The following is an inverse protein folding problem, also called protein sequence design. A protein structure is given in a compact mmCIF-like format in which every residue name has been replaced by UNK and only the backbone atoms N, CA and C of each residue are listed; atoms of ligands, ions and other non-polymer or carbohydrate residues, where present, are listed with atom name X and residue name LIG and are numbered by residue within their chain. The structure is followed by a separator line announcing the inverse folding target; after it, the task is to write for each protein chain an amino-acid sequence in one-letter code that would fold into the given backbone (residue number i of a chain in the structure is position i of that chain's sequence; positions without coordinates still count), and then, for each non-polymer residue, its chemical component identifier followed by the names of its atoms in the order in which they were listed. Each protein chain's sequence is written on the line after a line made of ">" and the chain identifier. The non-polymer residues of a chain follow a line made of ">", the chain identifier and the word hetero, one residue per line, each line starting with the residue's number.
data_IF_546712361351
#
_entry.id   IF_546712361351
#
_cell.length_a   1.000
_cell.length_b   1.000
_cell.length_c   1.000
_cell.angle_alpha   90.00
_cell.angle_beta   90.00
_cell.angle_gamma   90.00
#
_symmetry.space_group_name_H-M   'P 1'
#
loop_
_entity.id
_entity.type
_entity.pdbx_description
1 polymer ?
#
# COMPACT_ATOMS: atom_id res chain seq x y z
N UNK A 1 -54.02 36.10 25.77
CA UNK A 1 -52.89 35.44 26.71
C UNK A 1 -52.60 34.49 26.03
N UNK A 2 -50.89 34.21 24.98
CA UNK A 2 -51.15 33.15 24.50
C UNK A 2 -49.87 32.24 24.96
N UNK A 3 -50.58 31.52 24.95
CA UNK A 3 -50.19 29.84 26.07
C UNK A 3 -48.47 29.62 25.15
N UNK A 4 -47.68 30.12 26.05
CA UNK A 4 -46.21 29.46 24.94
C UNK A 4 -46.52 27.69 25.06
N UNK A 5 -45.78 27.53 23.88
CA UNK A 5 -45.74 25.95 23.83
C UNK A 5 -44.62 25.88 24.94
N UNK A 6 -44.29 25.51 25.85
CA UNK A 6 -43.07 24.45 26.82
C UNK A 6 -42.18 23.72 25.61
N UNK A 7 -41.29 24.06 24.96
CA UNK A 7 -40.00 23.75 24.51
C UNK A 7 -39.60 22.57 25.22
N UNK A 8 -39.89 21.17 25.70
CA UNK A 8 -39.50 20.07 26.23
C UNK A 8 -38.44 20.00 25.91
N UNK A 9 -37.07 19.73 26.55
CA UNK A 9 -35.61 19.58 26.47
C UNK A 9 -35.63 18.78 25.07
N UNK A 10 -34.58 18.83 24.09
CA UNK A 10 -34.38 17.94 22.86
C UNK A 10 -33.94 16.44 23.32
N UNK A 11 -33.27 16.46 24.23
CA UNK A 11 -32.98 15.11 25.13
C UNK A 11 -33.85 13.86 24.66
N UNK A 12 -35.65 14.30 25.07
CA UNK A 12 -36.35 13.30 24.78
C UNK A 12 -36.21 12.36 23.08
N UNK A 13 -36.24 13.47 22.30
CA UNK A 13 -36.26 12.84 20.51
C UNK A 13 -34.90 12.44 20.64
N UNK A 14 -33.52 13.37 20.61
CA UNK A 14 -32.40 12.43 20.67
C UNK A 14 -31.83 11.13 21.01
N UNK A 15 -32.69 10.70 22.55
CA UNK A 15 -32.75 9.31 23.59
C UNK A 15 -33.30 8.28 22.37
N UNK A 16 -34.74 8.91 22.12
CA UNK A 16 -35.70 8.17 21.25
C UNK A 16 -35.02 7.55 20.15
N UNK A 17 -34.47 8.38 19.04
CA UNK A 17 -33.79 8.38 17.89
C UNK A 17 -32.68 7.28 17.69
N UNK A 18 -31.54 7.61 18.89
CA UNK A 18 -30.80 6.58 19.32
C UNK A 18 -31.26 5.49 19.94
N UNK A 19 -32.41 5.29 20.68
CA UNK A 19 -32.77 3.89 21.18
C UNK A 19 -33.23 3.34 19.63
N UNK A 20 -34.08 3.63 18.65
CA UNK A 20 -34.58 2.95 17.67
C UNK A 20 -33.55 2.56 16.35
N UNK A 21 -32.32 2.99 16.69
CA UNK A 21 -31.76 2.87 15.34
C UNK A 21 -30.22 2.18 15.95
N UNK A 22 -30.11 2.22 17.11
CA UNK A 22 -28.26 1.90 17.96
C UNK A 22 -27.94 0.57 17.40
N UNK A 23 -29.52 -0.41 17.45
CA UNK A 23 -29.17 -2.17 17.07
C UNK A 23 -28.66 -2.09 15.79
N UNK A 24 -28.70 -1.54 15.00
CA UNK A 24 -28.62 -1.19 13.64
C UNK A 24 -27.13 -0.48 13.23
N UNK A 25 -26.93 0.16 13.84
CA UNK A 25 -25.24 1.08 13.83
C UNK A 25 -24.73 0.01 14.47
N UNK A 26 -24.94 -0.66 15.86
CA UNK A 26 -24.47 -1.65 16.52
C UNK A 26 -24.14 -2.63 15.46
N UNK A 27 -24.86 -2.89 14.66
CA UNK A 27 -24.33 -4.72 13.95
C UNK A 27 -23.77 -4.18 12.70
N UNK A 28 -23.40 -2.85 12.15
CA UNK A 28 -22.49 -2.03 10.82
C UNK A 28 -21.34 -2.09 11.83
N UNK A 29 -21.58 -1.50 12.93
CA UNK A 29 -20.04 -1.39 13.93
C UNK A 29 -19.71 -2.93 14.02
N UNK A 30 -19.99 -3.85 13.98
CA UNK A 30 -19.53 -4.64 14.21
C UNK A 30 -19.03 -5.61 12.96
N UNK A 31 -19.91 -5.31 12.09
CA UNK A 31 -19.59 -5.93 10.95
C UNK A 31 -17.99 -5.36 10.28
N UNK A 32 -17.96 -4.05 10.40
CA UNK A 32 -16.67 -3.63 9.91
C UNK A 32 -15.60 -3.83 10.72
N UNK A 33 -15.64 -4.16 11.80
CA UNK A 33 -14.30 -4.52 13.08
C UNK A 33 -13.81 -5.78 13.21
N UNK A 34 -14.74 -6.86 11.67
CA UNK A 34 -14.27 -7.85 11.44
C UNK A 34 -13.40 -8.23 10.48
N UNK A 35 -14.04 -6.77 9.59
CA UNK A 35 -13.26 -6.71 8.31
C UNK A 35 -11.90 -6.34 8.77
N UNK A 36 -12.05 -4.91 9.26
CA UNK A 36 -10.74 -4.73 10.00
C UNK A 36 -9.87 -5.77 10.54
N UNK A 37 -10.04 -6.32 11.05
CA UNK A 37 -9.13 -7.01 11.75
C UNK A 37 -8.83 -8.01 11.08
N UNK A 38 -9.70 -8.86 10.58
CA UNK A 38 -8.94 -9.91 9.50
C UNK A 38 -9.36 -9.32 7.93
N UNK A 39 -10.30 -9.40 7.45
CA UNK A 39 -10.71 -9.60 6.47
C UNK A 39 -12.27 -9.63 5.40
N UNK A 40 -12.40 -8.60 4.65
CA UNK A 40 -14.32 -8.87 3.91
C UNK A 40 -14.17 -10.73 3.83
N UNK A 41 -13.03 -11.63 3.36
CA UNK A 41 -13.48 -12.84 3.09
C UNK A 41 -13.95 -13.66 4.54
N UNK A 42 -14.24 -13.23 5.41
CA UNK A 42 -14.48 -13.71 6.73
C UNK A 42 -15.86 -13.41 7.13
N UNK A 43 -16.31 -12.54 6.06
CA UNK A 43 -18.31 -12.44 6.60
C UNK A 43 -18.92 -13.80 5.59
N UNK A 44 -20.25 -13.84 5.99
CA UNK A 44 -20.69 -14.99 5.78
C UNK A 44 -21.81 -14.33 4.51
N UNK A 45 -22.24 -14.69 3.10
CA UNK A 45 -23.00 -13.72 2.49
C UNK A 45 -24.32 -13.31 2.76
N UNK A 46 -25.14 -13.08 3.47
CA UNK A 46 -26.01 -12.53 4.20
C UNK A 46 -25.22 -10.96 5.31
N UNK A 47 -24.12 -11.55 5.75
CA UNK A 47 -23.44 -10.32 6.22
C UNK A 47 -22.76 -9.51 5.11
N UNK A 48 -22.73 -9.98 4.07
CA UNK A 48 -22.31 -9.10 2.97
C UNK A 48 -23.38 -8.30 1.67
N UNK A 49 -24.37 -9.30 2.15
CA UNK A 49 -25.63 -8.31 1.48
C UNK A 49 -25.95 -7.62 2.28
N UNK A 50 -25.88 -7.68 3.73
CA UNK A 50 -25.99 -6.85 4.79
C UNK A 50 -25.98 -5.52 4.73
N UNK A 51 -24.65 -5.45 4.46
CA UNK A 51 -22.79 -3.98 4.56
C UNK A 51 -23.75 -2.94 3.67
N UNK A 52 -24.24 -3.11 2.57
CA UNK A 52 -24.89 -1.62 1.90
C UNK A 52 -26.31 -1.19 2.27
N UNK A 53 -27.08 -2.13 2.86
CA UNK A 53 -28.30 -1.78 3.02
C UNK A 53 -27.99 -0.92 4.63
N UNK A 54 -27.04 -1.37 5.64
CA UNK A 54 -27.19 -1.00 6.63
C UNK A 54 -26.09 0.34 6.68
N UNK A 55 -24.99 0.32 5.76
CA UNK A 55 -24.72 1.73 5.54
C UNK A 55 -25.49 3.03 4.72
N UNK A 56 -26.43 2.57 4.12
CA UNK A 56 -27.49 3.61 3.82
C UNK A 56 -28.41 3.94 4.87
N UNK A 57 -29.11 3.14 5.64
CA UNK A 57 -29.52 3.13 6.97
C UNK A 57 -28.73 4.36 7.74
N UNK A 58 -28.13 3.91 7.96
CA UNK A 58 -26.84 5.11 9.18
C UNK A 58 -26.91 6.23 8.21
N UNK A 59 -26.48 6.09 7.10
CA UNK A 59 -26.29 7.38 6.15
C UNK A 59 -27.28 8.53 6.23
N UNK A 60 -28.47 7.49 6.32
CA UNK A 60 -30.07 8.24 6.20
C UNK A 60 -30.03 8.99 8.25
N UNK A 61 -29.56 7.86 8.72
CA UNK A 61 -29.92 8.99 10.22
C UNK A 61 -28.95 9.52 10.31
N UNK A 62 -27.13 10.16 9.64
CA UNK A 62 -26.45 10.92 9.61
C UNK A 62 -26.87 12.24 9.47
N UNK A 63 -28.21 11.97 8.06
CA UNK A 63 -28.44 13.10 7.71
C UNK A 63 -29.60 13.73 8.22
N UNK A 64 -30.75 12.88 8.60
CA UNK A 64 -31.53 13.40 9.94
C UNK A 64 -31.06 13.70 11.06
N UNK A 65 -30.01 13.31 11.75
CA UNK A 65 -29.42 13.66 12.66
C UNK A 65 -29.02 15.13 12.59
N UNK A 66 -28.06 15.66 11.26
CA UNK A 66 -27.30 17.04 11.06
C UNK A 66 -28.51 17.96 10.61
N UNK A 67 -29.56 17.45 9.93
CA UNK A 67 -31.08 18.41 9.25
C UNK A 67 -31.75 19.02 11.15
N UNK A 68 -31.69 18.12 11.75
CA UNK A 68 -32.53 18.46 12.96
C UNK A 68 -31.25 18.97 14.10
N UNK A 69 -30.09 19.41 14.26
CA UNK A 69 -29.23 19.63 14.85
C UNK A 69 -28.94 18.49 15.87
N UNK A 70 -29.26 17.63 16.00
CA UNK A 70 -28.91 16.54 16.91
C UNK A 70 -27.80 16.60 17.74
N UNK A 71 -27.62 15.73 19.18
CA UNK A 71 -26.24 16.32 19.65
C UNK A 71 -24.79 16.10 18.97
N UNK A 72 -23.90 16.98 18.90
CA UNK A 72 -23.02 16.95 18.72
C UNK A 72 -21.98 15.97 18.30
N UNK A 73 -22.15 15.08 19.40
CA UNK A 73 -21.46 13.90 19.86
C UNK A 73 -21.43 12.32 19.14
N UNK A 74 -23.60 12.45 18.75
CA UNK A 74 -24.05 11.70 17.99
C UNK A 74 -23.49 11.58 16.50
N UNK A 75 -23.31 12.97 15.98
CA UNK A 75 -23.20 13.48 14.48
C UNK A 75 -21.39 12.72 14.43
N UNK A 76 -21.27 13.23 15.25
CA UNK A 76 -19.31 12.46 15.22
C UNK A 76 -19.32 11.10 15.04
N UNK A 77 -20.38 10.59 15.70
CA UNK A 77 -20.00 8.53 15.54
C UNK A 77 -20.36 8.56 14.68
N UNK A 78 -21.46 9.02 14.39
CA UNK A 78 -22.37 8.54 13.07
C UNK A 78 -21.49 9.05 11.53
N UNK A 79 -20.81 9.83 11.77
CA UNK A 79 -20.08 10.26 10.32
C UNK A 79 -18.82 9.37 10.53
N UNK A 80 -17.96 9.31 11.97
CA UNK A 80 -17.02 8.06 11.85
C UNK A 80 -17.15 6.88 10.89
N UNK A 81 -18.47 6.31 11.53
CA UNK A 81 -18.94 5.17 11.24
C UNK A 81 -19.43 5.03 9.73
N UNK A 82 -19.95 5.97 9.25
CA UNK A 82 -20.15 5.87 7.64
C UNK A 82 -18.91 6.04 7.22
N UNK A 83 -17.78 7.27 7.48
CA UNK A 83 -16.12 7.29 6.97
C UNK A 83 -16.08 6.03 6.73
N UNK A 84 -15.78 4.55 7.62
CA UNK A 84 -14.98 3.27 8.18
C UNK A 84 -15.70 2.53 6.85
N UNK A 85 -17.47 2.51 6.78
CA UNK A 85 -18.01 1.53 6.17
C UNK A 85 -17.97 2.38 4.65
N UNK A 86 -17.70 3.18 4.42
CA UNK A 86 -17.49 3.78 2.90
C UNK A 86 -16.09 3.57 2.47
N UNK A 87 -14.65 3.18 3.36
CA UNK A 87 -13.54 2.53 3.43
C UNK A 87 -13.73 0.91 2.89
N UNK A 88 -14.50 0.99 3.45
CA UNK A 88 -14.85 -0.90 3.26
C UNK A 88 -15.21 -1.29 1.93
N UNK A 89 -16.73 -0.65 1.67
CA UNK A 89 -17.69 -0.91 0.53
C UNK A 89 -16.84 -0.39 -0.81
N UNK A 90 -15.87 0.70 -0.55
CA UNK A 90 -15.53 1.75 -2.04
C UNK A 90 -14.57 1.60 -1.86
N UNK A 91 -13.30 1.25 -0.51
CA UNK A 91 -12.14 1.83 -0.86
C UNK A 91 -10.99 -0.04 -1.99
N UNK A 92 -10.66 0.52 -2.68
CA UNK A 92 -9.59 -0.10 -3.57
C UNK A 92 -8.94 -1.02 -2.77
N UNK A 93 -9.46 -1.85 -2.32
CA UNK A 93 -8.36 -3.11 -1.66
C UNK A 93 -7.59 -3.89 -2.24
N UNK A 94 -7.21 -2.81 -3.24
CA UNK A 94 -5.72 -3.59 -3.96
C UNK A 94 -4.64 -3.63 -2.80
N UNK A 95 -4.46 -4.32 -1.76
CA UNK A 95 -3.22 -4.12 -0.87
C UNK A 95 -2.26 -3.46 -1.68
N UNK A 96 -1.78 -2.56 -1.37
CA UNK A 96 -0.30 -2.01 -1.70
C UNK A 96 0.72 -2.86 -1.37
N UNK A 97 0.83 -3.97 -0.68
CA UNK A 97 1.34 -4.79 -0.63
C UNK A 97 1.19 -6.33 -1.31
N UNK A 98 0.30 -6.45 -2.07
CA UNK A 98 0.01 -7.02 -3.03
C UNK A 98 0.77 -6.42 -4.63
N UNK A 99 0.34 -5.52 -4.53
CA UNK A 99 1.19 -4.80 -6.04
C UNK A 99 2.40 -4.25 -5.25
N UNK A 100 2.90 -4.77 -4.17
CA UNK A 100 4.57 -4.11 -4.17
C UNK A 100 5.21 -5.70 -4.34
N UNK A 101 4.25 -6.49 -3.70
CA UNK A 101 4.82 -8.42 -4.18
C UNK A 101 4.82 -8.66 -5.64
N UNK A 102 3.47 -7.79 -5.76
CA UNK A 102 3.43 -8.04 -7.81
C UNK A 102 4.90 -7.73 -8.57
N UNK A 103 5.15 -6.44 -8.13
CA UNK A 103 5.75 -5.53 -8.43
C UNK A 103 7.68 -6.26 -8.66
N UNK A 104 7.94 -6.73 -7.15
CA UNK A 104 9.08 -7.44 -6.89
C UNK A 104 9.24 -8.38 -7.49
N UNK A 105 7.98 -9.41 -7.86
CA UNK A 105 8.22 -10.90 -8.45
C UNK A 105 7.38 -10.59 -10.15
N UNK A 106 7.49 -9.91 -10.90
CA UNK A 106 6.93 -9.70 -12.11
C UNK A 106 7.62 -8.27 -12.83
N UNK A 107 7.44 -6.96 -12.29
CA UNK A 107 7.60 -5.81 -12.19
C UNK A 107 9.46 -5.77 -12.69
N UNK A 108 10.16 -6.25 -11.74
CA UNK A 108 11.31 -5.68 -11.77
C UNK A 108 12.07 -6.72 -12.44
N UNK A 109 12.08 -8.00 -12.31
CA UNK A 109 12.55 -9.23 -13.54
C UNK A 109 12.59 -9.19 -15.10
N UNK A 110 11.00 -8.43 -15.01
CA UNK A 110 10.56 -8.09 -16.49
C UNK A 110 11.59 -6.69 -16.63
N UNK A 111 11.93 -5.85 -16.28
CA UNK A 111 12.75 -4.92 -16.56
C UNK A 111 14.04 -5.11 -16.63
N UNK A 112 14.51 -5.77 -15.59
CA UNK A 112 16.25 -6.00 -15.85
C UNK A 112 16.34 -7.22 -16.90
N UNK A 113 15.20 -8.14 -16.80
CA UNK A 113 15.23 -9.23 -18.92
C UNK A 113 15.07 -7.93 -19.88
N UNK A 114 14.60 -6.63 -19.91
CA UNK A 114 14.72 -6.06 -21.05
C UNK A 114 15.68 -5.31 -21.61
N UNK A 115 16.70 -4.87 -20.25
CA UNK A 115 18.10 -4.55 -20.27
C UNK A 115 19.43 -5.52 -20.84
N UNK A 116 18.31 -6.77 -21.47
CA UNK A 116 19.86 -7.56 -22.10
C UNK A 116 20.99 -6.98 -23.29
N UNK A 117 20.09 -6.49 -23.95
CA UNK A 117 20.77 -5.43 -25.16
C UNK A 117 22.20 -5.03 -24.53
N UNK A 118 21.64 -3.95 -23.50
CA UNK A 118 23.15 -3.30 -22.90
C UNK A 118 23.57 -4.13 -22.07
N UNK A 119 23.25 -4.77 -21.25
CA UNK A 119 23.99 -6.05 -20.57
C UNK A 119 24.79 -6.75 -21.63
N UNK A 120 24.66 -7.13 -22.49
CA UNK A 120 25.09 -8.04 -23.84
C UNK A 120 26.61 -6.48 -24.54
N UNK A 121 26.38 -5.15 -24.23
CA UNK A 121 27.24 -4.12 -24.95
C UNK A 121 28.02 -4.13 -24.15
N UNK A 122 27.98 -3.80 -22.63
CA UNK A 122 28.95 -3.62 -21.76
C UNK A 122 29.53 -5.27 -21.38
N UNK A 123 28.53 -6.20 -21.68
CA UNK A 123 29.95 -7.47 -21.56
C UNK A 123 30.59 -7.49 -22.44
N UNK A 124 30.65 -7.52 -23.24
CA UNK A 124 31.04 -7.47 -25.07
C UNK A 124 32.31 -6.45 -25.15
N UNK A 125 31.88 -5.33 -24.53
CA UNK A 125 32.87 -4.03 -24.05
C UNK A 125 34.02 -4.58 -23.58
N UNK A 126 33.51 -4.93 -22.02
CA UNK A 126 34.66 -5.74 -21.19
C UNK A 126 35.22 -6.50 -21.29
N UNK A 127 34.90 -7.68 -22.34
CA UNK A 127 35.35 -8.84 -23.06
C UNK A 127 36.29 -8.33 -24.11
N UNK A 128 35.81 -7.36 -24.63
CA UNK A 128 36.80 -6.80 -25.88
C UNK A 128 38.44 -6.19 -25.14
N UNK A 129 37.72 -5.50 -24.53
CA UNK A 129 38.90 -4.62 -23.31
C UNK A 129 39.90 -5.76 -22.54
N UNK A 130 39.69 -6.57 -21.91
CA UNK A 130 40.29 -7.37 -21.25
C UNK A 130 41.25 -8.03 -22.23
N UNK A 131 40.37 -8.80 -23.68
CA UNK A 131 41.53 -8.96 -24.85
C UNK A 131 41.96 -8.42 -25.37
N UNK A 132 42.31 -6.85 -25.88
CA UNK A 132 43.09 -6.03 -25.87
C UNK A 132 44.13 -5.75 -25.10
N UNK A 133 43.68 -5.87 -23.86
CA UNK A 133 44.71 -5.57 -22.56
C UNK A 133 45.88 -6.48 -22.73
N UNK A 134 45.44 -7.80 -22.70
CA UNK A 134 46.05 -9.04 -22.79
C UNK A 134 47.04 -9.30 -23.27
N UNK A 135 46.55 -8.83 -25.26
CA UNK A 135 47.21 -8.85 -26.25
C UNK A 135 48.87 -7.72 -26.27
N UNK A 136 47.77 -7.12 -25.82
CA UNK A 136 48.80 -5.60 -25.62
C UNK A 136 50.04 -6.01 -24.73
N UNK A 137 49.41 -6.64 -23.76
CA UNK A 137 50.71 -7.19 -22.61
C UNK A 137 51.82 -7.79 -23.11
N UNK A 138 51.01 -9.06 -23.72
CA UNK A 138 52.05 -10.19 -24.34
C UNK A 138 52.83 -9.53 -25.71
N UNK A 139 52.42 -8.57 -26.73
CA UNK A 139 53.43 -8.15 -27.70
C UNK A 139 54.43 -7.49 -26.78
N UNK A 140 54.29 -6.45 -25.59
CA UNK A 140 55.40 -5.67 -24.92
C UNK A 140 55.18 -5.79 -23.53
N UNK A 141 55.94 -6.53 -22.58
CA UNK A 141 55.36 -6.57 -21.35
C UNK A 141 55.04 -4.83 -20.68
N UNK A 142 56.21 -3.71 -21.26
CA UNK A 142 55.75 -2.88 -20.80
C UNK A 142 54.46 -2.03 -20.09
N UNK A 143 53.44 -2.86 -21.23
CA UNK A 143 52.50 -1.87 -21.33
C UNK A 143 51.36 -2.49 -19.99
N UNK A 144 52.32 -3.13 -19.14
CA UNK A 144 51.54 -3.65 -17.86
C UNK A 144 51.64 -2.46 -17.02
N UNK A 145 52.26 -2.00 -16.34
CA UNK A 145 52.34 -0.54 -15.74
C UNK A 145 51.99 0.64 -16.35
N UNK A 146 51.08 0.74 -17.35
CA UNK A 146 50.60 1.53 -17.62
C UNK A 146 48.77 1.20 -17.76
N UNK A 147 49.00 -0.11 -17.56
CA UNK A 147 47.16 -0.58 -17.50
C UNK A 147 46.80 -0.73 -16.09
N UNK A 148 47.74 -1.60 -15.07
CA UNK A 148 47.40 -1.93 -13.90
C UNK A 148 48.28 -1.24 -12.96
N UNK A 149 47.49 -0.14 -11.87
CA UNK A 149 48.35 0.36 -11.08
C UNK A 149 48.93 -0.70 -9.94
N UNK A 150 50.26 -0.32 -9.43
CA UNK A 150 51.00 -0.97 -8.44
C UNK A 150 50.08 -1.61 -7.37
N UNK A 151 49.17 -0.40 -6.65
CA UNK A 151 48.22 -0.81 -5.59
C UNK A 151 47.24 -2.38 -6.17
N UNK A 152 46.94 -2.39 -7.40
CA UNK A 152 46.27 -3.57 -8.05
C UNK A 152 46.88 -4.81 -8.30
N UNK A 153 48.09 -4.71 -8.43
CA UNK A 153 49.70 -5.62 -9.26
C UNK A 153 49.77 -6.69 -7.89
N UNK A 154 49.01 -6.72 -6.89
CA UNK A 154 49.50 -7.79 -5.17
C UNK A 154 50.95 -8.67 -5.68
N UNK A 155 51.64 -7.87 -6.23
CA UNK A 155 53.06 -8.26 -6.44
C UNK A 155 53.10 -9.40 -7.38
N UNK A 156 52.32 -9.10 -8.15
CA UNK A 156 52.59 -10.27 -9.38
C UNK A 156 53.13 -8.98 -10.45
N UNK A 157 54.00 -9.25 -11.20
CA UNK A 157 54.39 -8.61 -12.43
C UNK A 157 55.16 -9.37 -13.90
N UNK A 158 54.74 -8.83 -14.93
CA UNK A 158 55.20 -9.57 -16.34
C UNK A 158 56.77 -10.32 -16.12
N UNK A 159 57.63 -9.98 -15.13
CA UNK A 159 59.17 -10.41 -14.87
C UNK A 159 59.42 -11.67 -14.37
N UNK A 160 57.78 -11.67 -13.01
CA UNK A 160 57.73 -12.60 -12.29
C UNK A 160 57.84 -14.09 -13.20
N UNK A 161 59.19 -14.10 -12.54
CA UNK A 161 59.21 -16.32 -13.29
C UNK A 161 57.90 -17.10 -13.11
N UNK A 162 57.41 -18.39 -13.81
CA UNK A 162 56.37 -19.30 -13.50
C UNK A 162 56.33 -20.38 -12.46
N UNK A 163 57.62 -19.75 -11.90
CA UNK A 163 58.10 -21.07 -10.63
C UNK A 163 57.46 -20.13 -9.59
N UNK A 164 55.80 -20.54 -8.73
CA UNK A 164 55.73 -20.39 -7.42
C UNK A 164 54.70 -21.29 -7.37
#
# INVERSE_FOLDING_TARGET
>A
MSAFVEAAPPLVNASRFRAAHEDEWARLDALLQRIEKRSVRVLSEDDLLALPVLYRVTLSSLSVARETSLDRALIAYLEQLCARAYFQLYGVSDSVWRDLAGFFTRGWPSAVASLWRETLVMLFLTVASTLAAYWLVRADPSWFYGVIPEALAGGRDPSASAEA
#
